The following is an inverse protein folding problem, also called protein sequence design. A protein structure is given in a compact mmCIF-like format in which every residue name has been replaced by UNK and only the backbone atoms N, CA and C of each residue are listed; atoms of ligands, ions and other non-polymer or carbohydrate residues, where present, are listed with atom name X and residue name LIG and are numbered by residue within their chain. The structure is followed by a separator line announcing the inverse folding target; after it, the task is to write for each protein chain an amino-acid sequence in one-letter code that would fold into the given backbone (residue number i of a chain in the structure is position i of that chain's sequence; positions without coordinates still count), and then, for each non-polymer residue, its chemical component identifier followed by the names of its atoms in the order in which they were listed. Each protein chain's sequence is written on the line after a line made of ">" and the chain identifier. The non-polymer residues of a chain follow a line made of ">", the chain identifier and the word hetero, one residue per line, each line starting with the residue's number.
data_IF_475956685316
#
_entry.id   IF_475956685316
#
_cell.length_a   1.000
_cell.length_b   1.000
_cell.length_c   1.000
_cell.angle_alpha   90.00
_cell.angle_beta   90.00
_cell.angle_gamma   90.00
#
_symmetry.space_group_name_H-M   'P 1'
#
loop_
_entity.id
_entity.type
_entity.pdbx_description
1 polymer ?
#
# COMPACT_ATOMS: atom_id res chain seq x y z
N UNK A 1 3.80 -1.74 30.80
CA UNK A 1 2.26 -1.14 30.04
C UNK A 1 2.13 -1.05 28.65
N UNK A 2 1.52 -1.80 28.40
CA UNK A 2 0.81 -1.71 26.75
C UNK A 2 0.70 -0.47 26.65
N UNK A 3 1.06 0.18 25.77
CA UNK A 3 0.72 1.30 25.18
C UNK A 3 -0.21 1.31 24.41
N UNK A 4 -1.21 2.39 24.33
CA UNK A 4 -2.26 2.50 23.57
C UNK A 4 -2.20 3.29 22.20
N UNK A 5 -2.94 2.98 21.13
CA UNK A 5 -2.63 3.78 20.27
C UNK A 5 -2.88 5.28 20.47
N UNK A 6 -2.49 6.13 20.81
CA UNK A 6 -3.10 7.96 20.13
C UNK A 6 -3.76 8.41 19.59
N UNK A 7 -4.63 8.75 19.34
CA UNK A 7 -5.68 9.50 17.86
C UNK A 7 -4.77 9.20 16.76
N UNK A 8 -3.96 10.39 17.16
CA UNK A 8 -2.88 10.90 16.12
C UNK A 8 -1.87 9.35 15.44
N UNK A 9 -1.53 8.24 15.97
CA UNK A 9 -1.23 7.37 15.73
C UNK A 9 -1.88 6.55 14.79
N UNK A 10 -3.65 6.11 15.29
CA UNK A 10 -4.77 5.49 15.07
C UNK A 10 -4.94 6.42 13.37
N UNK A 11 -5.11 7.61 13.24
CA UNK A 11 -5.57 8.32 11.90
C UNK A 11 -3.84 8.13 10.95
N UNK A 12 -3.01 7.99 11.35
CA UNK A 12 -1.74 7.81 11.21
C UNK A 12 -2.00 6.30 9.99
N UNK A 13 -2.40 5.56 10.82
CA UNK A 13 -2.47 4.04 10.52
C UNK A 13 -3.49 4.19 9.62
N UNK A 14 -4.82 4.08 9.84
CA UNK A 14 -5.73 4.17 9.07
C UNK A 14 -5.66 5.07 7.12
N UNK A 15 -5.06 5.96 7.39
CA UNK A 15 -4.42 6.84 6.36
C UNK A 15 -3.98 6.12 5.20
N UNK A 16 -2.53 5.29 6.30
CA UNK A 16 -1.84 4.38 5.85
C UNK A 16 -2.87 3.00 4.79
N UNK A 17 -3.05 2.23 6.34
CA UNK A 17 -4.01 0.79 5.40
C UNK A 17 -5.67 1.10 4.31
N UNK A 18 -5.68 2.52 4.20
CA UNK A 18 -6.39 3.17 2.88
C UNK A 18 -5.24 3.68 1.73
N UNK A 19 -4.56 3.86 1.86
CA UNK A 19 -3.56 4.07 0.74
C UNK A 19 -2.61 2.74 0.12
N UNK A 20 -2.46 1.76 0.89
CA UNK A 20 -2.56 0.43 0.46
C UNK A 20 -3.62 -0.44 -0.02
N UNK A 21 -5.05 0.04 0.37
CA UNK A 21 -6.30 -0.67 -0.12
C UNK A 21 -6.58 -0.54 -1.74
N UNK A 22 -6.19 1.69 -1.44
CA UNK A 22 -6.55 1.87 -2.70
C UNK A 22 -5.75 1.67 -4.00
N UNK A 23 -4.39 1.52 -3.37
CA UNK A 23 -3.22 1.10 -4.58
C UNK A 23 -3.37 0.20 -5.15
N UNK A 24 -3.54 -0.94 -4.10
CA UNK A 24 -3.94 -2.62 -4.02
C UNK A 24 -5.09 -2.76 -5.14
N UNK A 25 -6.15 -2.02 -4.97
CA UNK A 25 -7.25 -2.11 -5.53
C UNK A 25 -6.91 -1.55 -7.07
N UNK A 26 -6.13 -0.79 -7.38
CA UNK A 26 -6.25 0.39 -8.89
C UNK A 26 -4.79 -0.92 -9.62
N UNK A 27 -3.91 -1.68 -8.83
CA UNK A 27 -3.22 -2.50 -9.77
C UNK A 27 -3.40 -3.65 -9.96
N UNK A 28 -4.68 -3.92 -9.18
CA UNK A 28 -6.17 -5.34 -9.76
C UNK A 28 -6.16 -4.78 -11.14
N UNK A 29 -6.72 -3.44 -10.89
CA UNK A 29 -7.23 -3.26 -12.70
C UNK A 29 -6.32 -3.23 -14.10
N UNK A 30 -5.06 -3.65 -13.60
CA UNK A 30 -3.97 -4.40 -14.35
C UNK A 30 -4.10 -5.66 -15.12
N UNK A 31 -4.67 -6.26 -14.10
CA UNK A 31 -4.68 -7.95 -14.52
C UNK A 31 -5.37 -8.27 -16.01
N UNK A 32 -4.58 -8.85 -16.20
CA UNK A 32 -4.80 -9.84 -18.12
C UNK A 32 -4.68 -8.08 -18.70
N UNK A 33 -4.70 -6.87 -18.81
CA UNK A 33 -4.47 -6.02 -19.41
C UNK A 33 -3.06 -5.10 -19.55
N UNK A 34 -2.60 -5.48 -18.32
CA UNK A 34 -0.91 -5.19 -18.61
C UNK A 34 -0.66 -4.89 -19.99
N UNK A 35 0.86 -4.32 -20.69
CA UNK A 35 1.38 -4.32 -21.47
C UNK A 35 1.89 -5.49 -22.40
N UNK A 36 2.22 -6.17 -21.14
CA UNK A 36 2.90 -7.61 -21.74
C UNK A 36 2.98 -8.58 -20.33
N UNK A 37 2.76 -10.03 -20.25
CA UNK A 37 2.70 -10.75 -19.21
C UNK A 37 3.24 -10.49 -18.13
N UNK A 38 4.91 -10.44 -17.96
CA UNK A 38 5.87 -10.17 -17.05
C UNK A 38 5.30 -8.58 -16.21
N UNK A 39 4.41 -7.60 -16.92
CA UNK A 39 3.93 -7.08 -16.46
C UNK A 39 2.22 -7.00 -15.17
N UNK A 40 1.97 -8.05 -16.06
CA UNK A 40 0.44 -9.15 -15.42
C UNK A 40 0.69 -9.44 -14.60
N UNK A 41 1.88 -9.97 -14.91
CA UNK A 41 2.39 -11.02 -13.53
C UNK A 41 2.46 -10.17 -12.17
N UNK A 42 3.77 -9.42 -12.64
CA UNK A 42 3.96 -8.29 -11.23
C UNK A 42 3.17 -7.91 -10.58
N UNK A 43 2.09 -6.81 -11.48
CA UNK A 43 0.97 -6.21 -10.95
C UNK A 43 0.28 -6.64 -10.01
N UNK A 44 0.10 -8.16 -10.41
CA UNK A 44 -1.05 -9.07 -10.05
C UNK A 44 -0.70 -9.30 -8.51
N UNK A 45 1.21 -9.49 -8.03
CA UNK A 45 1.39 -10.05 -7.26
C UNK A 45 1.63 -9.13 -6.20
N UNK A 46 1.79 -8.01 -6.78
CA UNK A 46 2.23 -6.21 -6.17
C UNK A 46 0.98 -6.00 -5.07
N UNK A 47 -0.51 -6.40 -6.46
CA UNK A 47 -2.24 -5.90 -5.77
C UNK A 47 -2.45 -7.14 -4.66
N UNK A 48 -1.82 -7.97 -4.70
CA UNK A 48 -2.08 -9.01 -3.87
C UNK A 48 -1.33 -8.89 -2.30
N UNK A 49 -0.19 -8.43 -2.00
CA UNK A 49 0.73 -8.08 -1.31
C UNK A 49 0.31 -6.38 -1.10
N UNK A 50 -0.17 -5.51 -1.14
CA UNK A 50 -0.92 -4.19 -0.42
C UNK A 50 -1.83 -4.60 -0.28
N UNK A 51 -2.98 -5.15 -0.85
CA UNK A 51 -4.21 -5.51 0.20
C UNK A 51 -4.05 -6.29 1.30
N UNK A 52 -3.23 -7.26 1.08
CA UNK A 52 -2.36 -8.11 2.23
C UNK A 52 -1.91 -6.71 3.74
N UNK A 53 -0.89 -5.58 2.88
CA UNK A 53 -0.53 -5.17 4.27
C UNK A 53 -1.82 -3.75 4.37
N UNK A 54 -2.55 -3.42 3.58
CA UNK A 54 -3.69 -2.86 4.36
C UNK A 54 -4.65 -3.83 5.42
N UNK A 55 -4.85 -5.04 5.23
CA UNK A 55 -5.69 -5.80 5.83
C UNK A 55 -4.70 -5.66 7.04
N UNK A 56 -3.34 -6.12 7.13
CA UNK A 56 -3.01 -6.26 8.29
C UNK A 56 -2.51 -5.27 9.21
N UNK A 57 -2.90 -3.79 8.50
CA UNK A 57 -2.99 -2.52 9.00
C UNK A 57 -4.51 -2.55 9.52
N UNK A 58 -5.63 -2.79 9.24
CA UNK A 58 -6.63 -2.39 9.60
C UNK A 58 -6.66 -3.52 10.88
N UNK A 59 -6.43 -5.02 10.78
CA UNK A 59 -7.06 -5.57 12.02
C UNK A 59 -5.89 -4.99 13.22
N UNK A 60 -4.82 -4.24 13.21
CA UNK A 60 -3.75 -3.63 14.03
C UNK A 60 -4.51 -2.79 14.66
N UNK A 61 -5.48 -1.89 14.27
CA UNK A 61 -6.30 -0.86 14.56
C UNK A 61 -7.24 -1.11 15.99
N UNK A 62 -7.65 -2.90 15.97
CA UNK A 62 -8.56 -3.11 16.66
C UNK A 62 -9.98 -2.36 16.48
N UNK A 63 -10.52 -1.60 15.55
CA UNK A 63 -11.70 -1.39 15.20
C UNK A 63 -12.65 -2.17 15.40
N UNK A 64 -14.10 -1.32 16.07
CA UNK A 64 -15.40 -1.82 16.22
C UNK A 64 -16.19 -2.99 15.31
N UNK A 65 -15.91 -2.46 13.90
CA UNK A 65 -15.91 -2.52 12.85
C UNK A 65 -15.00 -3.85 12.34
N UNK A 66 -15.82 -4.37 11.42
CA UNK A 66 -15.29 -6.09 10.56
C UNK A 66 -14.26 -5.34 9.46
N UNK A 67 -13.07 -5.92 9.20
CA UNK A 67 -12.56 -5.80 8.13
C UNK A 67 -13.32 -5.53 7.21
N UNK A 68 -13.72 -6.35 6.75
CA UNK A 68 -14.49 -5.89 5.37
C UNK A 68 -15.58 -4.32 5.30
N UNK A 69 -15.98 -4.24 6.85
CA UNK A 69 -17.05 -3.20 7.08
C UNK A 69 -16.06 -1.93 6.77
N UNK A 70 -14.91 -1.77 7.58
CA UNK A 70 -13.70 -0.56 7.22
C UNK A 70 -13.02 -0.56 6.06
N UNK A 71 -12.82 -1.44 5.24
CA UNK A 71 -12.26 -1.65 4.03
C UNK A 71 -13.13 -1.05 2.96
N UNK A 72 -14.68 -1.57 3.05
CA UNK A 72 -15.47 -1.22 2.15
C UNK A 72 -17.17 -0.47 2.41
N UNK A 73 -17.12 -0.71 3.45
CA UNK A 73 -18.45 -0.27 4.38
C UNK A 73 -18.67 1.48 4.38
N UNK A 74 -17.21 2.04 4.29
CA UNK A 74 -17.32 3.72 4.63
C UNK A 74 -17.99 4.21 3.32
N UNK A 75 -17.89 5.51 4.27
CA UNK A 75 -18.29 6.48 2.84
C UNK A 75 -17.10 6.94 3.17
N UNK A 76 -17.33 7.62 1.35
CA UNK A 76 -15.64 7.86 0.19
C UNK A 76 -15.62 9.21 1.14
N UNK A 77 -16.09 9.94 2.42
CA UNK A 77 -15.20 11.04 2.87
C UNK A 77 -14.66 10.14 4.60
N UNK A 78 -15.08 9.13 4.92
CA UNK A 78 -14.17 8.49 5.90
C UNK A 78 -12.96 7.91 5.23
N UNK A 79 -12.60 7.99 4.02
CA UNK A 79 -11.30 7.20 4.11
C UNK A 79 -10.33 8.67 4.29
N UNK A 80 -9.07 8.30 4.04
CA UNK A 80 -7.79 8.75 4.60
C UNK A 80 -6.31 8.63 3.78
N UNK A 81 -7.05 8.35 2.70
CA UNK A 81 -6.06 7.98 0.83
C UNK A 81 -5.10 9.11 0.80
N UNK A 82 -4.41 8.99 0.62
CA UNK A 82 -3.60 10.30 -0.39
C UNK A 82 -3.80 10.73 -2.11
N UNK A 83 -4.19 11.83 -2.13
CA UNK A 83 -4.65 11.49 -3.60
C UNK A 83 -3.81 10.60 -4.70
N UNK A 84 -2.84 10.45 -4.66
CA UNK A 84 -1.53 9.59 -5.14
C UNK A 84 -2.16 7.94 -5.29
N UNK A 85 -2.89 7.79 -4.02
CA UNK A 85 -3.46 6.26 -4.34
C UNK A 85 -4.42 6.02 -4.63
N UNK A 86 -5.15 7.33 -4.45
CA UNK A 86 -6.67 7.55 -5.14
C UNK A 86 -6.59 7.76 -6.51
N UNK A 87 -5.67 8.00 -7.54
CA UNK A 87 -5.16 8.40 -8.44
C UNK A 87 -5.61 7.22 -9.60
N UNK A 88 -6.73 7.02 -10.32
CA UNK A 88 -6.28 6.22 -11.48
C UNK A 88 -5.84 6.43 -12.45
N UNK A 89 -5.40 5.47 -12.76
CA UNK A 89 -4.13 5.62 -13.46
C UNK A 89 -4.89 4.77 -15.03
N UNK A 90 -5.51 5.26 -15.82
CA UNK A 90 -6.39 4.52 -17.16
C UNK A 90 -4.82 4.42 -18.43
N UNK A 91 -3.95 5.07 -17.90
CA UNK A 91 -3.02 4.52 -18.84
C UNK A 91 -1.55 3.96 -18.17
N UNK A 92 -1.00 3.10 -18.89
CA UNK A 92 -0.17 2.24 -18.45
C UNK A 92 1.22 3.40 -17.63
N UNK A 93 1.80 4.26 -17.97
CA UNK A 93 2.72 4.87 -18.31
C UNK A 93 2.19 5.70 -16.94
N UNK A 94 1.41 6.36 -16.79
CA UNK A 94 0.91 7.08 -15.36
C UNK A 94 0.97 5.87 -14.52
N UNK A 95 0.04 4.59 -14.52
CA UNK A 95 0.34 3.90 -13.47
C UNK A 95 1.73 3.48 -12.88
N UNK A 96 2.48 3.45 -14.39
CA UNK A 96 4.02 2.71 -13.85
C UNK A 96 4.49 4.19 -12.81
N UNK A 97 4.61 5.24 -13.32
CA UNK A 97 4.88 6.48 -12.40
C UNK A 97 4.11 6.69 -10.87
N UNK A 98 3.00 6.37 -10.85
CA UNK A 98 2.20 6.10 -9.85
C UNK A 98 2.80 4.73 -8.75
N UNK A 99 3.20 4.00 -9.32
CA UNK A 99 3.96 2.61 -8.48
C UNK A 99 5.13 2.80 -8.44
N UNK A 100 6.01 3.32 -9.31
CA UNK A 100 7.51 4.15 -8.61
C UNK A 100 7.31 5.37 -7.64
N UNK A 101 6.39 6.03 -7.91
CA UNK A 101 6.17 7.50 -6.46
C UNK A 101 5.65 6.82 -5.66
N UNK A 102 5.15 5.90 -5.03
CA UNK A 102 4.05 5.07 -3.89
C UNK A 102 4.99 4.65 -3.39
N UNK A 103 5.96 3.46 -3.94
CA UNK A 103 6.72 2.47 -3.97
C UNK A 103 8.16 3.38 -2.57
N UNK A 104 8.46 4.25 -3.21
CA UNK A 104 9.45 5.11 -2.57
C UNK A 104 8.86 6.17 -1.67
N UNK A 105 7.55 6.11 -1.36
CA UNK A 105 7.08 6.72 -0.32
C UNK A 105 7.02 5.95 0.99
N UNK A 106 6.96 4.36 0.28
CA UNK A 106 6.49 3.38 1.40
C UNK A 106 7.57 2.76 1.47
N UNK A 107 8.76 2.92 1.02
CA UNK A 107 10.13 2.57 1.87
C UNK A 107 10.11 3.55 2.89
N UNK A 108 9.62 4.67 2.78
CA UNK A 108 10.17 5.74 4.16
C UNK A 108 9.23 5.17 5.17
N UNK A 109 8.16 5.33 4.81
CA UNK A 109 6.67 4.79 5.63
C UNK A 109 6.97 3.72 6.85
N UNK A 110 7.63 2.48 6.14
CA UNK A 110 7.68 1.04 6.29
C UNK A 110 8.94 0.94 7.11
N UNK A 111 9.79 1.71 6.94
CA UNK A 111 11.13 1.98 7.60
C UNK A 111 11.89 2.38 8.43
N UNK A 112 10.37 3.65 8.55
CA UNK A 112 10.13 4.56 9.82
C UNK A 112 9.13 3.93 11.05
N UNK A 113 7.97 2.84 10.62
CA UNK A 113 7.21 1.99 11.08
C UNK A 113 8.68 0.98 12.31
N UNK A 114 9.24 0.36 11.30
CA UNK A 114 10.03 -1.03 11.63
C UNK A 114 10.70 -0.69 12.37
N UNK A 115 10.97 0.79 13.17
CA UNK A 115 12.29 1.69 13.97
C UNK A 115 11.42 1.84 15.11
N UNK A 116 9.99 2.20 14.67
CA UNK A 116 9.05 2.77 16.09
C UNK A 116 9.19 1.75 16.99
N UNK A 117 8.33 2.31 18.03
CA UNK A 117 8.38 2.37 19.70
C UNK A 117 7.30 1.25 20.21
N UNK A 118 6.85 0.91 18.82
CA UNK A 118 5.54 -0.17 18.74
C UNK A 118 5.72 -1.11 18.43
N UNK A 119 5.66 -2.41 19.35
CA UNK A 119 6.37 -4.19 18.60
C UNK A 119 5.41 -4.51 17.75
N UNK A 120 4.46 -4.86 17.90
CA UNK A 120 3.25 -4.75 16.67
C UNK A 120 3.07 -3.71 15.76
N UNK A 121 3.38 -2.93 15.06
CA UNK A 121 3.35 -2.34 13.81
C UNK A 121 5.10 -2.30 13.51
N UNK A 122 5.92 -2.56 14.12
CA UNK A 122 6.90 -2.86 14.00
C UNK A 122 7.27 -4.24 13.48
N UNK A 123 6.39 -5.71 13.59
CA UNK A 123 6.53 -6.60 13.14
C UNK A 123 6.09 -6.71 11.98
N UNK A 124 4.68 -6.13 11.45
CA UNK A 124 4.26 -5.90 10.93
C UNK A 124 4.80 -5.25 9.30
N UNK A 125 5.54 -4.10 9.40
CA UNK A 125 6.70 -3.19 9.04
C UNK A 125 7.32 -3.88 8.51
N UNK A 126 8.62 -4.88 9.32
CA UNK A 126 9.34 -5.99 8.98
C UNK A 126 9.38 -6.77 7.93
N UNK A 127 7.81 -7.59 7.84
CA UNK A 127 7.36 -7.99 7.06
C UNK A 127 6.96 -7.49 5.81
N UNK A 128 6.16 -6.58 5.94
CA UNK A 128 5.80 -5.54 4.49
C UNK A 128 6.90 -5.27 3.69
N UNK A 129 8.31 -4.75 4.66
CA UNK A 129 9.45 -4.24 3.54
C UNK A 129 10.08 -5.18 2.95
N UNK A 130 10.09 -7.00 3.10
CA UNK A 130 10.39 -7.87 2.46
C UNK A 130 9.53 -8.14 1.20
N UNK A 131 8.56 -7.32 1.35
CA UNK A 131 7.53 -7.45 -0.43
C UNK A 131 7.50 -6.18 -0.82
N UNK A 132 7.70 -5.42 -0.49
CA UNK A 132 7.95 -3.56 -0.69
C UNK A 132 9.34 -3.54 -1.64
N UNK A 133 10.52 -4.30 -0.87
CA UNK A 133 12.10 -4.65 -1.62
C UNK A 133 11.67 -4.95 -2.87
N UNK A 134 10.79 -5.70 -3.78
CA UNK A 134 10.42 -6.24 -4.53
C UNK A 134 9.58 -5.34 -5.66
N UNK A 135 8.80 -4.24 -5.05
CA UNK A 135 7.85 -3.59 -5.69
C UNK A 135 9.00 -2.74 -6.32
N UNK A 136 9.83 -1.47 -5.24
CA UNK A 136 10.58 -0.42 -5.74
C UNK A 136 11.47 -0.88 -6.92
N UNK A 137 12.01 -2.24 -6.25
CA UNK A 137 12.95 -2.88 -7.45
C UNK A 137 12.40 -3.10 -8.78
N UNK A 138 11.48 -3.79 -8.59
CA UNK A 138 10.47 -3.76 -10.17
C UNK A 138 10.25 -2.37 -10.83
N UNK A 139 9.67 -1.33 -9.96
CA UNK A 139 9.05 -0.27 -10.83
C UNK A 139 10.47 0.74 -10.98
N UNK A 140 11.87 0.72 -10.46
CA UNK A 140 12.44 1.50 -10.83
C UNK A 140 13.52 0.97 -12.13
N UNK A 141 13.53 -0.13 -12.18
CA UNK A 141 14.26 -1.30 -13.27
C UNK A 141 13.54 -0.68 -14.18
N UNK A 142 12.08 -0.89 -14.33
CA UNK A 142 11.14 -0.23 -15.86
C UNK A 142 11.78 0.85 -15.93
N UNK A 143 11.46 1.71 -14.96
CA UNK A 143 11.72 3.43 -15.29
C UNK A 143 12.89 3.77 -16.09
N UNK A 144 13.94 3.16 -15.33
CA UNK A 144 15.22 3.19 -16.22
C UNK A 144 15.53 2.66 -17.41
N UNK A 145 14.71 1.28 -17.70
CA UNK A 145 15.02 0.81 -19.39
C UNK A 145 14.01 2.02 -20.41
N UNK A 146 13.02 2.67 -19.43
CA UNK A 146 12.34 3.63 -20.50
C UNK A 146 13.20 4.87 -20.73
N UNK A 147 14.09 5.60 -19.58
CA UNK A 147 14.55 6.45 -19.88
C UNK A 147 15.75 6.13 -20.52
N UNK A 148 16.52 5.20 -20.90
CA UNK A 148 17.73 4.74 -21.21
C UNK A 148 17.33 5.12 -22.85
#
# INVERSE_FOLDING_TARGET
>A
MMRTLDDAAKEYLLGFADDELCVGQNHSWWIAVGPFLEEDLAFSSIAQDELGHARMLYEFLELEESIDEIAYGRDRRDYRSAHIAELRCHQWPEALVRHVLYDLAEEVRWSALSEGSWKGIAAIATRAIAEERFHLQHALSLAERLLA
#
